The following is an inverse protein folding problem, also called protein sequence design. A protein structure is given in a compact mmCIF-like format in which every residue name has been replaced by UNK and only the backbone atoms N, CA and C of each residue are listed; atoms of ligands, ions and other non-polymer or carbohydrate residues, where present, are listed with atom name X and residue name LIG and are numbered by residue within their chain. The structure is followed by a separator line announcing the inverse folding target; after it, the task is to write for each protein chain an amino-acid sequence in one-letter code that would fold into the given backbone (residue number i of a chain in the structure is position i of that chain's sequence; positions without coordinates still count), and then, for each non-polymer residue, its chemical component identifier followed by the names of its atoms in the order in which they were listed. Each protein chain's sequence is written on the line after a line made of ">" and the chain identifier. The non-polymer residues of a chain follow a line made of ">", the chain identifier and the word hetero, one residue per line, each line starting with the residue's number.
data_IF_597186038735
#
_entry.id   IF_597186038735
#
_cell.length_a   1.000
_cell.length_b   1.000
_cell.length_c   1.000
_cell.angle_alpha   90.00
_cell.angle_beta   90.00
_cell.angle_gamma   90.00
#
_symmetry.space_group_name_H-M   'P 1'
#
loop_
_entity.id
_entity.type
_entity.pdbx_description
1 polymer ?
#
# COMPACT_ATOMS: atom_id res chain seq x y z
N UNK A 1 7.98 -18.86 6.71
CA UNK A 1 8.89 -17.69 6.96
C UNK A 1 8.90 -17.78 9.08
N UNK A 2 9.95 -17.41 9.43
CA UNK A 2 9.50 -16.71 11.48
C UNK A 2 9.14 -15.85 11.54
N UNK A 3 9.31 -15.84 12.91
CA UNK A 3 8.53 -14.41 13.42
C UNK A 3 9.58 -12.99 13.84
N UNK A 4 11.01 -13.29 13.62
CA UNK A 4 11.48 -12.69 13.21
C UNK A 4 11.88 -11.89 11.64
N UNK A 5 11.75 -12.95 10.97
CA UNK A 5 11.50 -12.40 9.59
C UNK A 5 10.29 -11.81 9.55
N UNK A 6 9.78 -12.35 9.63
CA UNK A 6 7.97 -11.38 9.53
C UNK A 6 7.64 -10.20 9.91
N UNK A 7 8.24 -10.08 11.62
CA UNK A 7 8.63 -8.84 11.58
C UNK A 7 9.42 -7.88 10.88
N UNK A 8 10.69 -8.08 10.78
CA UNK A 8 11.55 -7.08 9.84
C UNK A 8 10.65 -6.82 8.84
N UNK A 9 9.90 -7.73 7.96
CA UNK A 9 8.92 -7.61 6.43
C UNK A 9 7.73 -6.68 7.33
N UNK A 10 6.63 -6.77 8.18
CA UNK A 10 5.99 -5.88 8.40
C UNK A 10 6.08 -4.98 8.70
N UNK A 11 7.22 -4.40 9.45
CA UNK A 11 8.17 -3.39 10.07
C UNK A 11 8.56 -2.37 8.38
N UNK A 12 9.11 -2.84 7.56
CA UNK A 12 9.28 -2.32 6.41
C UNK A 12 7.71 -2.23 5.29
N UNK A 13 7.04 -3.33 5.57
CA UNK A 13 5.60 -2.68 5.01
C UNK A 13 4.81 -1.41 6.09
N UNK A 14 5.00 -1.66 6.88
CA UNK A 14 4.47 -0.22 7.97
C UNK A 14 4.37 0.67 7.78
N UNK A 15 6.00 1.05 7.06
CA UNK A 15 6.61 2.59 7.20
C UNK A 15 6.52 2.45 4.95
N UNK A 16 6.22 1.61 4.38
CA UNK A 16 6.15 1.57 2.77
C UNK A 16 4.51 1.76 2.96
N UNK A 17 3.54 1.23 3.65
CA UNK A 17 2.40 0.91 2.76
C UNK A 17 1.39 2.52 3.08
N UNK A 18 1.45 3.27 3.95
CA UNK A 18 1.65 4.49 3.79
C UNK A 18 2.82 5.37 4.19
N UNK A 19 3.88 5.88 3.18
CA UNK A 19 2.73 7.12 2.38
C UNK A 19 2.40 6.42 1.12
N UNK A 20 3.01 5.06 0.07
CA UNK A 20 3.87 4.97 -1.05
C UNK A 20 2.54 3.75 -1.66
N UNK A 21 1.63 3.64 -0.53
CA UNK A 21 0.56 3.13 -1.19
C UNK A 21 -0.87 3.34 -1.75
N UNK A 22 -0.68 4.63 -1.28
CA UNK A 22 -1.63 5.68 -2.01
C UNK A 22 -1.54 6.62 -2.51
N UNK A 23 0.13 6.59 -2.78
CA UNK A 23 0.51 7.12 -4.01
C UNK A 23 0.20 6.88 -5.25
N UNK A 24 0.75 5.63 -5.46
CA UNK A 24 0.45 4.28 -6.69
C UNK A 24 -1.08 4.77 -6.69
N UNK A 25 -1.45 4.35 -5.76
CA UNK A 25 -3.45 4.18 -6.21
C UNK A 25 -3.61 5.39 -6.29
N UNK A 26 -2.88 6.85 -6.29
CA UNK A 26 -3.46 7.79 -6.79
C UNK A 26 -3.61 8.00 -8.68
N UNK A 27 -2.58 7.01 -8.82
CA UNK A 27 -1.65 6.97 -10.51
C UNK A 27 -2.62 5.59 -10.85
N UNK A 28 -2.32 4.57 -10.75
CA UNK A 28 -3.09 3.37 -10.87
C UNK A 28 -4.36 2.73 -10.41
N UNK A 29 -4.97 3.30 -9.90
CA UNK A 29 -5.72 2.98 -8.67
C UNK A 29 -5.80 1.12 -8.46
N UNK A 30 -6.59 0.69 -8.92
CA UNK A 30 -6.46 -0.80 -8.69
C UNK A 30 -5.56 -1.88 -9.22
N UNK A 31 -4.65 -1.29 -9.83
CA UNK A 31 -4.16 -2.07 -11.01
C UNK A 31 -2.62 -1.46 -11.08
N UNK A 32 -1.86 -1.47 -9.66
CA UNK A 32 -0.75 -0.89 -9.45
C UNK A 32 0.33 -2.39 -10.02
N UNK A 33 1.83 -1.84 -10.65
CA UNK A 33 3.04 -3.33 -10.79
C UNK A 33 3.01 -3.80 -9.37
N UNK A 34 3.15 -5.16 -9.57
CA UNK A 34 3.46 -5.90 -8.53
C UNK A 34 5.15 -5.41 -8.65
N UNK A 35 5.88 -5.23 -8.97
CA UNK A 35 7.43 -5.03 -8.85
C UNK A 35 7.43 -3.50 -8.36
N UNK A 36 6.60 -2.68 -7.97
CA UNK A 36 6.15 -1.61 -6.80
C UNK A 36 6.36 -2.33 -5.26
N UNK A 37 5.85 -3.43 -5.27
CA UNK A 37 5.57 -3.99 -3.72
C UNK A 37 7.08 -3.94 -3.41
N UNK A 38 7.63 -3.96 -2.17
CA UNK A 38 8.94 -3.65 -1.09
C UNK A 38 9.17 -5.04 -0.72
N UNK A 39 8.19 -6.16 -1.09
CA UNK A 39 8.65 -7.69 -1.34
C UNK A 39 7.24 -8.53 -2.25
N UNK A 40 7.84 -9.42 -2.67
CA UNK A 40 6.71 -10.39 -3.49
C UNK A 40 5.71 -10.72 -2.45
N UNK A 41 4.50 -10.33 -3.33
CA UNK A 41 2.99 -10.45 -2.75
C UNK A 41 2.84 -12.12 -1.74
N UNK A 42 2.98 -12.81 -2.06
CA UNK A 42 3.56 -14.24 -1.38
C UNK A 42 4.20 -13.87 0.07
N UNK A 43 5.38 -13.17 0.04
CA UNK A 43 6.16 -12.77 1.11
C UNK A 43 5.45 -11.91 1.87
N UNK A 44 5.38 -10.75 1.70
CA UNK A 44 4.39 -10.33 2.52
C UNK A 44 2.99 -10.77 2.72
N UNK A 45 1.88 -11.05 1.88
CA UNK A 45 0.82 -12.01 2.74
C UNK A 45 1.25 -13.01 3.68
N UNK A 46 2.09 -13.70 3.70
CA UNK A 46 2.86 -14.41 4.76
C UNK A 46 3.30 -13.93 5.64
N UNK A 47 4.19 -13.30 5.55
CA UNK A 47 4.28 -12.29 6.99
C UNK A 47 3.32 -11.34 7.79
N UNK A 48 2.56 -10.49 6.97
CA UNK A 48 1.23 -10.04 7.29
C UNK A 48 0.65 -11.36 8.09
N UNK A 49 0.12 -12.20 8.11
CA UNK A 49 -0.60 -13.54 8.72
C UNK A 49 -0.26 -13.51 9.76
N UNK A 50 1.50 -13.62 9.85
CA UNK A 50 2.10 -14.45 11.12
C UNK A 50 2.24 -12.89 12.34
N UNK A 51 2.10 -11.86 11.81
CA UNK A 51 2.15 -10.88 12.89
C UNK A 51 0.62 -10.43 13.23
N UNK A 52 -0.39 -10.43 12.29
CA UNK A 52 -1.52 -10.21 13.00
C UNK A 52 -2.19 -11.86 13.44
N UNK A 53 -1.55 -12.83 13.20
CA UNK A 53 -2.10 -13.94 14.30
C UNK A 53 -1.53 -13.36 15.56
N UNK A 54 -0.35 -13.30 16.05
CA UNK A 54 0.33 -12.95 16.61
C UNK A 54 -0.31 -11.40 18.17
N UNK A 55 -1.16 -10.60 17.34
CA UNK A 55 -1.51 -9.62 18.10
C UNK A 55 -2.96 -10.32 18.52
N UNK A 56 -3.46 -11.07 17.42
CA UNK A 56 -5.12 -11.67 17.71
C UNK A 56 -4.86 -12.58 19.28
N UNK A 57 -3.84 -13.55 19.18
CA UNK A 57 -3.51 -14.25 19.78
C UNK A 57 -3.40 -13.44 21.33
N UNK A 58 -2.45 -12.72 21.48
CA UNK A 58 -2.51 -11.69 22.29
C UNK A 58 -3.68 -11.01 22.93
N UNK A 59 -4.88 -10.71 21.69
CA UNK A 59 -5.97 -9.90 22.87
C UNK A 59 -6.12 -8.70 21.85
N UNK A 60 -5.37 -8.26 21.05
CA UNK A 60 -5.32 -7.16 20.46
C UNK A 60 -5.92 -7.22 19.14
N UNK A 61 -7.05 -7.44 19.00
CA UNK A 61 -7.65 -7.65 17.80
C UNK A 61 -8.13 -6.40 17.04
N UNK A 62 -7.93 -5.54 17.65
CA UNK A 62 -8.17 -4.11 16.68
C UNK A 62 -6.77 -4.10 15.73
N UNK A 63 -5.61 -4.00 15.99
CA UNK A 63 -4.32 -4.45 15.68
C UNK A 63 -4.60 -5.25 14.55
N UNK A 64 -4.65 -6.30 15.03
CA UNK A 64 -5.06 -7.79 14.10
C UNK A 64 -5.81 -7.18 12.92
N UNK A 65 -6.82 -6.46 13.03
CA UNK A 65 -7.70 -6.28 12.28
C UNK A 65 -7.04 -5.26 11.35
N UNK A 66 -6.50 -4.40 11.39
CA UNK A 66 -6.47 -3.44 10.77
C UNK A 66 -4.68 -3.86 10.13
N UNK A 67 -4.04 -5.06 10.27
CA UNK A 67 -3.03 -5.48 9.22
C UNK A 67 -3.84 -6.39 8.22
N UNK A 68 -4.72 -7.16 8.86
CA UNK A 68 -5.30 -7.81 7.82
C UNK A 68 -6.06 -7.03 6.79
N UNK A 69 -6.79 -5.80 7.27
CA UNK A 69 -7.19 -5.08 6.07
C UNK A 69 -6.16 -4.30 5.34
N UNK A 70 -4.76 -4.06 6.08
CA UNK A 70 -4.09 -4.03 4.78
C UNK A 70 -3.23 -5.06 3.72
N UNK A 71 -3.56 -6.12 4.43
CA UNK A 71 -3.77 -6.84 3.26
C UNK A 71 -4.58 -7.34 2.31
N UNK A 72 -5.57 -7.27 2.48
CA UNK A 72 -6.66 -6.74 1.16
C UNK A 72 -5.90 -5.94 0.29
N UNK A 73 -5.34 -4.72 0.56
CA UNK A 73 -4.99 -4.08 -0.45
C UNK A 73 -3.94 -4.64 -1.75
N UNK A 74 -3.61 -6.01 -1.19
CA UNK A 74 -2.08 -6.53 -2.09
C UNK A 74 -3.02 -6.77 -3.41
N UNK A 75 -4.58 -7.05 -3.54
CA UNK A 75 -5.30 -7.14 -4.49
C UNK A 75 -5.18 -6.18 -5.49
N UNK A 76 -4.80 -5.06 -5.18
CA UNK A 76 -4.89 -3.90 -6.30
C UNK A 76 -3.10 -4.23 -6.73
N UNK A 77 -2.13 -5.04 -6.60
CA UNK A 77 -0.83 -5.34 -7.11
C UNK A 77 -1.37 -6.84 -8.28
N UNK A 78 -1.10 -5.89 -9.88
CA UNK A 78 -1.05 -6.89 -10.79
C UNK A 78 0.13 -7.08 -11.62
N UNK A 79 0.36 -7.65 -12.59
CA UNK A 79 1.50 -7.95 -13.55
C UNK A 79 1.86 -6.68 -13.88
N UNK A 80 3.27 -6.14 -14.38
CA UNK A 80 3.31 -4.98 -14.20
C UNK A 80 3.31 -4.63 -15.90
N UNK A 81 3.04 -5.27 -17.02
CA UNK A 81 2.39 -5.31 -18.64
C UNK A 81 0.65 -4.58 -18.26
N UNK A 82 0.23 -5.21 -17.45
CA UNK A 82 -1.14 -5.28 -16.91
C UNK A 82 -1.66 -3.89 -16.67
N UNK A 83 -0.52 -3.14 -15.76
CA UNK A 83 -1.25 -2.32 -15.06
C UNK A 83 -0.35 -1.04 -15.60
N UNK A 84 -0.02 -1.14 -17.04
CA UNK A 84 1.14 -0.19 -17.30
C UNK A 84 0.13 -0.19 -18.38
N UNK A 85 -0.32 -1.33 -19.25
CA UNK A 85 -1.27 -0.56 -20.38
C UNK A 85 -2.70 -0.09 -19.96
N UNK A 86 -3.13 -0.32 -18.89
CA UNK A 86 -4.25 0.13 -18.26
C UNK A 86 -3.85 1.83 -17.77
N UNK A 87 -2.88 1.98 -16.99
CA UNK A 87 -2.38 3.54 -17.28
C UNK A 87 -2.30 4.40 -18.75
N UNK A 88 -1.92 3.54 -19.16
CA UNK A 88 -1.78 4.48 -20.50
C UNK A 88 -2.57 4.96 -21.25
N UNK A 89 -3.77 3.63 -21.39
CA UNK A 89 -5.30 3.99 -21.82
C UNK A 89 -5.64 4.94 -21.12
N UNK A 90 -6.05 4.59 -19.93
CA UNK A 90 -6.52 6.17 -18.62
C UNK A 90 -6.27 7.05 -18.93
N UNK A 91 -4.39 7.22 -19.04
CA UNK A 91 -4.07 8.86 -19.29
C UNK A 91 -3.96 9.24 -20.45
N UNK A 92 -4.68 8.23 -21.40
CA UNK A 92 -4.82 9.16 -23.00
C UNK A 92 -6.19 9.78 -22.79
N UNK A 93 -6.94 10.08 -21.66
CA UNK A 93 -8.16 10.61 -21.99
C UNK A 93 -7.71 11.81 -20.89
N UNK A 94 -8.37 13.43 -21.08
CA UNK A 94 -7.61 14.21 -20.70
C UNK A 94 -8.58 14.63 -19.45
N UNK A 95 -9.52 14.01 -19.47
CA UNK A 95 -10.53 14.48 -17.92
C UNK A 95 -9.87 13.30 -16.68
N UNK A 96 -9.83 11.87 -17.17
CA UNK A 96 -8.80 11.16 -16.29
C UNK A 96 -7.48 11.98 -15.52
N UNK A 97 -6.64 12.07 -16.82
CA UNK A 97 -5.49 12.80 -16.65
C UNK A 97 -5.60 13.93 -15.68
N UNK A 98 -6.80 14.80 -15.82
CA UNK A 98 -6.93 16.17 -15.05
C UNK A 98 -7.06 15.32 -13.58
N UNK A 99 -7.60 14.35 -13.46
CA UNK A 99 -8.85 14.02 -12.10
C UNK A 99 -7.24 13.20 -11.19
N UNK A 100 -6.56 12.51 -11.85
CA UNK A 100 -5.11 12.25 -11.23
C UNK A 100 -4.44 12.78 -10.66
N UNK A 101 -3.72 14.45 -11.55
CA UNK A 101 -3.79 15.48 -10.93
C UNK A 101 -3.77 16.06 -9.96
N UNK A 102 -5.06 16.32 -9.74
CA UNK A 102 -6.28 16.74 -8.66
C UNK A 102 -5.78 15.38 -7.51
N UNK A 103 -5.80 14.71 -7.52
CA UNK A 103 -5.61 13.37 -6.69
C UNK A 103 -3.93 13.95 -5.90
N UNK A 104 -3.35 13.43 -7.27
CA UNK A 104 -1.40 13.40 -6.33
C UNK A 104 -1.59 15.02 -5.38
N UNK A 105 -2.49 16.11 -6.01
CA UNK A 105 -1.94 17.48 -5.67
C UNK A 105 -2.59 17.62 -3.99
N UNK A 106 -3.85 17.13 -4.18
CA UNK A 106 -4.48 16.88 -2.89
C UNK A 106 -3.68 15.75 -1.71
N UNK A 107 -3.28 14.64 -2.12
CA UNK A 107 -2.34 13.51 -1.34
C UNK A 107 -0.70 14.25 -1.03
N UNK A 108 -0.71 14.99 -1.79
CA UNK A 108 0.65 16.24 -1.34
C UNK A 108 0.55 16.86 -0.31
N UNK A 109 -0.50 17.56 0.01
CA UNK A 109 -0.80 18.30 0.54
C UNK A 109 -1.18 17.50 2.00
N UNK A 110 -1.98 16.14 1.84
CA UNK A 110 -2.36 15.99 3.17
C UNK A 110 -0.84 15.35 3.61
N UNK A 111 -0.17 14.59 2.97
CA UNK A 111 1.52 14.33 3.15
C UNK A 111 2.34 15.61 4.51
N UNK A 112 2.12 16.88 3.37
CA UNK A 112 2.43 17.93 4.31
C UNK A 112 2.36 17.77 5.34
N UNK A 113 1.20 18.22 5.91
CA UNK A 113 0.41 18.47 7.03
C UNK A 113 0.07 17.17 7.88
N UNK A 114 0.59 16.02 7.33
CA UNK A 114 1.33 14.75 8.41
C UNK A 114 2.50 14.89 8.95
N UNK A 115 3.10 15.27 8.01
CA UNK A 115 4.50 15.88 8.59
C UNK A 115 5.10 16.90 9.50
N UNK A 116 4.61 18.29 9.08
CA UNK A 116 4.21 18.86 9.81
C UNK A 116 3.65 18.56 11.41
N UNK A 117 2.57 17.81 11.52
CA UNK A 117 2.65 17.42 13.06
C UNK A 117 3.03 16.45 13.47
N UNK A 118 4.27 16.10 13.09
CA UNK A 118 5.15 15.02 13.87
C UNK A 118 6.41 15.91 14.39
N UNK A 119 6.34 16.79 14.22
CA UNK A 119 7.56 17.85 14.68
C UNK A 119 7.69 18.60 15.83
N UNK A 120 6.08 18.92 16.33
CA UNK A 120 5.19 19.23 17.49
C UNK A 120 4.91 18.27 18.32
#
# INVERSE_FOLDING_TARGET
>A
MNFTEANKIFKIWSEWYWPSHFILHSVFLNKIPESFLPYQKNVLEEALNIIAKQYYDNGDFKVSKNIQESIASLAAYVRDDDALQQVSDRLSDVKMREAVLIYISNFKKDWKNWLDKQED
#
